data_IF_797735808951
#
_entry.id   IF_797735808951
#
_cell.length_a   1.000
_cell.length_b   1.000
_cell.length_c   1.000
_cell.angle_alpha   90.00
_cell.angle_beta   90.00
_cell.angle_gamma   90.00
#
_symmetry.space_group_name_H-M   'P 1'
#
loop_
_entity.id
_entity.type
_entity.pdbx_description
1 polymer ?
#
# COMPACT_ATOMS: atom_id res chain seq x y z
N UNK A 1 -5.73 8.21 -18.55
CA UNK A 1 -5.59 6.63 -19.45
C UNK A 1 -5.98 5.98 -18.88
N UNK A 2 -5.12 5.09 -18.03
CA UNK A 2 -5.02 3.53 -16.79
C UNK A 2 -6.78 3.52 -16.89
N UNK A 3 -7.21 3.74 -16.46
CA UNK A 3 -8.96 3.97 -15.86
C UNK A 3 -10.08 3.76 -17.52
N UNK A 4 -9.61 4.61 -18.24
CA UNK A 4 -10.45 4.18 -19.41
C UNK A 4 -9.76 2.88 -20.28
N UNK A 5 -8.81 2.52 -20.45
CA UNK A 5 -8.07 1.53 -20.50
C UNK A 5 -8.33 0.32 -20.07
N UNK A 6 -7.95 0.09 -18.62
CA UNK A 6 -8.71 -1.29 -17.89
C UNK A 6 -10.29 -1.42 -18.40
N UNK A 7 -11.01 -0.14 -17.49
CA UNK A 7 -12.75 -0.16 -18.53
C UNK A 7 -12.75 -1.07 -19.18
N UNK A 8 -12.27 -0.05 -20.56
CA UNK A 8 -12.38 -1.05 -21.82
C UNK A 8 -12.08 -2.49 -21.81
N UNK A 9 -11.28 -2.46 -21.53
CA UNK A 9 -10.43 -4.26 -21.33
C UNK A 9 -11.44 -5.31 -20.61
N UNK A 10 -11.91 -5.05 -19.69
CA UNK A 10 -13.08 -5.82 -18.40
C UNK A 10 -14.28 -5.75 -19.03
N UNK A 11 -14.93 -4.53 -20.02
CA UNK A 11 -16.11 -4.78 -20.26
C UNK A 11 -16.15 -5.57 -21.84
N UNK A 12 -14.67 -6.10 -22.40
CA UNK A 12 -14.77 -7.26 -23.86
C UNK A 12 -15.31 -8.30 -22.85
N UNK A 13 -14.90 -8.65 -21.39
CA UNK A 13 -15.48 -9.94 -21.11
C UNK A 13 -16.69 -10.32 -20.79
N UNK A 14 -17.37 -11.46 -21.35
CA UNK A 14 -18.53 -11.84 -21.04
C UNK A 14 -19.25 -11.93 -19.32
N UNK A 15 -18.67 -12.08 -18.50
CA UNK A 15 -18.70 -12.39 -17.36
C UNK A 15 -18.27 -11.14 -16.05
N UNK A 16 -17.70 -10.36 -16.93
CA UNK A 16 -17.39 -9.03 -16.38
C UNK A 16 -18.57 -7.53 -16.62
N UNK A 17 -18.43 -6.89 -15.96
CA UNK A 17 -19.08 -5.58 -16.81
C UNK A 17 -18.22 -4.47 -15.75
N UNK A 18 -18.28 -2.90 -16.08
CA UNK A 18 -17.50 -2.14 -14.93
C UNK A 18 -19.12 -1.32 -14.75
N UNK A 19 -19.68 -0.83 -13.63
CA UNK A 19 -20.72 -0.40 -13.66
C UNK A 19 -20.65 1.15 -13.04
N UNK A 20 -19.40 1.08 -12.64
CA UNK A 20 -19.14 2.52 -11.94
C UNK A 20 -17.19 2.66 -11.79
N UNK A 21 -17.20 4.14 -11.98
CA UNK A 21 -15.57 4.81 -12.09
C UNK A 21 -15.63 5.91 -11.13
N UNK A 22 -14.58 5.85 -10.12
CA UNK A 22 -14.23 6.65 -9.34
C UNK A 22 -12.90 7.49 -9.55
N UNK A 23 -12.45 8.42 -8.98
CA UNK A 23 -11.36 9.19 -9.14
C UNK A 23 -10.35 9.40 -7.52
N UNK A 24 -11.13 9.34 -6.54
CA UNK A 24 -10.17 9.44 -5.28
C UNK A 24 -11.27 8.17 -4.75
N UNK A 25 -11.01 8.45 -3.24
CA UNK A 25 -11.32 7.83 -2.12
C UNK A 25 -12.53 8.45 -2.04
N UNK A 26 -13.08 9.32 -1.92
CA UNK A 26 -14.25 9.68 -1.36
C UNK A 26 -15.36 9.33 -2.44
N UNK A 27 -15.16 9.60 -3.26
CA UNK A 27 -16.04 8.94 -4.84
C UNK A 27 -16.29 7.75 -4.53
N UNK A 28 -15.12 6.96 -4.61
CA UNK A 28 -15.06 5.32 -4.57
C UNK A 28 -16.39 4.71 -3.38
N UNK A 29 -15.85 5.49 -2.10
CA UNK A 29 -17.17 5.04 -1.30
C UNK A 29 -18.17 5.52 -1.69
N UNK A 30 -18.77 7.07 -2.20
CA UNK A 30 -20.31 7.50 -3.01
C UNK A 30 -20.61 6.09 -3.83
N UNK A 31 -19.64 5.82 -5.13
CA UNK A 31 -20.45 4.75 -5.85
C UNK A 31 -20.39 3.95 -5.53
N UNK A 32 -19.83 3.19 -4.31
CA UNK A 32 -20.07 1.60 -3.56
C UNK A 32 -21.34 2.15 -3.53
N UNK A 33 -21.67 3.28 -2.82
CA UNK A 33 -23.16 3.20 -1.84
C UNK A 33 -23.85 2.92 -2.69
N UNK A 34 -23.90 3.50 -3.95
CA UNK A 34 -25.17 3.42 -4.80
C UNK A 34 -25.21 2.36 -5.79
N UNK A 35 -24.02 1.87 -6.04
CA UNK A 35 -24.13 0.48 -7.37
C UNK A 35 -23.75 -1.12 -6.79
N UNK A 36 -23.21 -0.63 -5.32
CA UNK A 36 -22.55 -2.62 -4.84
C UNK A 36 -22.14 -3.26 -5.74
N UNK A 37 -20.59 -2.58 -6.58
CA UNK A 37 -19.99 -3.75 -7.17
C UNK A 37 -19.94 -4.93 -6.37
N UNK A 38 -19.85 -6.27 -7.27
CA UNK A 38 -19.45 -7.41 -6.61
C UNK A 38 -17.72 -7.58 -6.27
N UNK A 39 -17.02 -6.49 -7.01
CA UNK A 39 -15.89 -7.03 -6.71
C UNK A 39 -15.29 -4.99 -6.84
N UNK A 40 -14.49 -4.60 -6.00
CA UNK A 40 -13.63 -3.34 -6.35
C UNK A 40 -12.10 -3.32 -6.66
N UNK A 41 -11.84 -2.87 -8.05
CA UNK A 41 -10.74 -2.68 -8.21
C UNK A 41 -9.88 -1.17 -7.58
N UNK A 42 -9.17 -0.86 -6.66
CA UNK A 42 -8.57 0.17 -5.95
C UNK A 42 -7.21 0.50 -5.99
N UNK A 43 -6.90 1.28 -6.64
CA UNK A 43 -5.84 2.03 -6.90
C UNK A 43 -4.96 2.26 -5.31
N UNK A 44 -3.81 1.39 -5.54
CA UNK A 44 -3.01 1.78 -3.99
C UNK A 44 -2.65 3.28 -3.72
N UNK A 45 -2.44 4.00 -4.66
CA UNK A 45 -2.46 5.48 -4.52
C UNK A 45 -3.58 6.70 -5.10
N UNK A 46 -4.84 6.89 -4.74
CA UNK A 46 -5.21 7.94 -4.72
C UNK A 46 -4.97 9.11 -4.20
N UNK A 47 -5.75 10.07 -4.96
CA UNK A 47 -5.54 11.65 -4.34
C UNK A 47 -6.14 11.42 -2.79
N UNK A 48 -5.86 12.55 -2.01
CA UNK A 48 -6.52 12.81 -0.88
C UNK A 48 -6.02 11.28 0.14
N UNK A 49 -7.24 10.35 0.15
CA UNK A 49 -7.04 9.21 1.32
C UNK A 49 -6.04 8.22 -0.22
N UNK A 50 -5.47 6.82 0.90
CA UNK A 50 -4.47 6.36 0.11
C UNK A 50 -5.61 4.80 -0.01
N UNK A 51 -5.22 4.20 -1.30
CA UNK A 51 -6.32 3.17 -1.61
C UNK A 51 -6.41 1.81 -0.77
N UNK A 52 -5.33 2.05 -0.01
CA UNK A 52 -5.39 1.25 1.63
C UNK A 52 -6.73 1.86 3.22
N UNK A 53 -6.41 2.97 3.43
CA UNK A 53 -7.44 4.02 4.06
C UNK A 53 -9.10 4.07 3.26
N UNK A 54 -8.60 4.17 2.01
CA UNK A 54 -10.53 4.19 1.38
C UNK A 54 -10.92 2.54 1.67
N UNK A 55 -9.91 1.76 1.31
CA UNK A 55 -10.65 0.31 1.56
C UNK A 55 -10.71 0.07 3.01
N UNK A 56 -9.95 0.25 3.98
CA UNK A 56 -10.59 0.31 5.38
C UNK A 56 -11.73 1.10 5.56
N UNK A 57 -11.86 2.08 5.09
CA UNK A 57 -13.01 2.83 5.60
C UNK A 57 -14.50 2.40 4.71
N UNK A 58 -14.38 2.13 3.91
CA UNK A 58 -14.84 0.91 2.90
C UNK A 58 -15.52 -0.56 3.43
N UNK A 59 -14.64 -1.01 4.09
CA UNK A 59 -14.95 -2.38 4.94
C UNK A 59 -15.50 -2.44 6.35
N UNK A 60 -15.02 -0.85 6.70
CA UNK A 60 -16.16 -0.76 8.08
C UNK A 60 -17.44 -0.31 7.68
N UNK A 61 -17.51 -0.14 6.73
CA UNK A 61 -19.46 0.81 6.16
C UNK A 61 -19.86 -1.12 5.72
N UNK A 62 -19.27 -1.54 4.63
CA UNK A 62 -19.18 -2.31 4.35
C UNK A 62 -18.90 -3.54 4.60
N UNK A 63 -18.70 -4.94 5.73
CA UNK A 63 -17.74 -5.77 6.02
C UNK A 63 -17.65 -7.06 4.48
N UNK A 64 -18.83 -7.00 4.14
CA UNK A 64 -18.39 -8.06 3.15
C UNK A 64 -18.04 -7.54 1.63
N UNK A 65 -17.81 -6.14 1.05
CA UNK A 65 -16.90 -5.35 0.62
C UNK A 65 -15.71 -6.31 -0.43
N UNK A 66 -15.91 -6.50 -1.23
CA UNK A 66 -14.64 -7.43 -1.87
C UNK A 66 -13.72 -6.62 -2.58
N UNK A 67 -12.61 -6.55 -2.21
CA UNK A 67 -11.31 -5.28 -3.04
C UNK A 67 -9.98 -6.26 -2.89
N UNK A 68 -9.96 -5.89 -4.82
CA UNK A 68 -8.37 -5.90 -4.95
C UNK A 68 -7.70 -5.00 -5.25
N UNK A 69 -6.63 -4.76 -4.83
CA UNK A 69 -5.56 -3.97 -5.05
C UNK A 69 -4.53 -3.85 -5.48
N UNK A 70 -4.70 -2.33 -7.13
CA UNK A 70 -3.61 -2.37 -7.94
C UNK A 70 -2.83 -1.43 -7.43
N UNK A 71 -1.25 -1.66 -7.86
CA UNK A 71 -0.05 -0.64 -7.79
C UNK A 71 1.08 -0.91 -9.28
N UNK A 72 1.47 0.42 -9.09
CA UNK A 72 2.37 0.16 -10.01
C UNK A 72 3.83 0.38 -9.05
N UNK A 73 3.68 -0.05 -7.42
CA UNK A 73 4.64 -0.45 -6.65
C UNK A 73 4.83 -1.63 -5.68
N UNK A 74 5.61 -2.51 -5.80
CA UNK A 74 5.63 -3.67 -5.04
C UNK A 74 6.39 -3.14 -4.09
N UNK A 75 6.38 -2.24 -3.22
CA UNK A 75 6.72 -1.35 -1.64
C UNK A 75 5.90 -2.47 -0.84
N UNK A 76 7.22 -3.53 0.01
CA UNK A 76 6.71 -4.41 1.30
C UNK A 76 5.44 -3.65 1.74
N UNK A 77 5.63 -2.58 2.25
CA UNK A 77 4.75 -1.86 3.35
C UNK A 77 3.20 -1.54 2.95
N UNK A 78 3.54 -0.85 1.59
CA UNK A 78 2.14 -0.48 1.07
C UNK A 78 1.42 -1.83 0.13
N UNK A 79 1.95 -3.02 0.49
CA UNK A 79 1.16 -4.59 0.42
C UNK A 79 0.62 -4.59 1.75
N UNK A 80 1.74 -4.07 3.05
CA UNK A 80 1.41 -4.80 4.03
C UNK A 80 -0.14 -4.58 4.30
N UNK A 81 -0.09 -3.00 4.55
CA UNK A 81 -0.90 -2.24 4.87
C UNK A 81 -2.24 -2.33 3.78
N UNK A 82 -2.33 -2.55 2.65
CA UNK A 82 -3.37 -3.21 2.05
C UNK A 82 -4.10 -4.21 2.17
N UNK A 83 -2.95 -5.19 3.23
CA UNK A 83 -4.27 -6.47 3.76
C UNK A 83 -4.18 -6.26 4.79
N UNK A 84 -3.93 -5.67 5.60
CA UNK A 84 -4.08 -4.68 7.27
C UNK A 84 -5.77 -4.16 6.99
N UNK A 85 -5.81 -3.64 5.87
CA UNK A 85 -7.14 -2.93 5.82
C UNK A 85 -8.13 -3.50 5.41
N UNK A 86 -7.74 -5.03 4.97
CA UNK A 86 -8.64 -5.77 4.51
C UNK A 86 -8.80 -6.34 3.34
N UNK A 87 -7.85 -5.50 2.42
CA UNK A 87 -7.56 -6.13 0.82
C UNK A 87 -7.70 -7.92 0.26
N UNK A 88 -8.58 -8.33 -0.07
CA UNK A 88 -8.52 -9.62 -0.69
C UNK A 88 -7.23 -10.19 -1.15
N UNK A 89 -6.90 -9.23 -2.23
CA UNK A 89 -6.04 -9.29 -3.30
C UNK A 89 -5.08 -8.17 -3.67
N UNK A 90 -3.98 -8.35 -3.95
CA UNK A 90 -2.85 -6.90 -4.30
C UNK A 90 -2.03 -7.96 -5.56
N UNK A 91 -2.42 -6.50 -6.46
CA UNK A 91 -1.65 -6.91 -8.27
C UNK A 91 -1.00 -5.79 -8.70
N UNK A 92 -0.21 -6.11 -9.26
CA UNK A 92 0.95 -5.28 -9.71
C UNK A 92 0.41 -4.65 -11.10
N UNK A 93 0.40 -3.01 -11.20
CA UNK A 93 -0.26 -2.71 -12.76
C UNK A 93 0.56 -3.13 -13.88
N UNK A 94 1.50 -3.63 -13.79
CA UNK A 94 2.84 -4.02 -14.93
C UNK A 94 2.37 -5.78 -15.15
N UNK A 95 1.67 -6.45 -14.11
CA UNK A 95 0.89 -7.56 -15.17
C UNK A 95 0.35 -7.98 -16.57
N UNK A 96 0.26 -9.12 -16.95
CA UNK A 96 -0.29 -9.06 -18.01
C UNK A 96 -1.85 -9.13 -17.81
N UNK A 97 -2.54 -8.99 -18.92
CA UNK A 97 -3.91 -8.91 -19.10
C UNK A 97 -5.01 -9.91 -18.17
N UNK A 98 -4.54 -11.10 -18.58
CA UNK A 98 -4.66 -12.77 -18.34
C UNK A 98 -4.36 -12.88 -17.15
N UNK A 99 -3.32 -12.00 -16.48
CA UNK A 99 -3.02 -12.85 -14.88
C UNK A 99 -4.04 -11.22 -14.35
N UNK A 100 -4.19 -10.44 -14.61
CA UNK A 100 -5.35 -9.76 -13.75
C UNK A 100 -6.84 -9.94 -14.04
N UNK A 101 -7.20 -10.40 -14.97
CA UNK A 101 -8.67 -10.76 -15.37
C UNK A 101 -8.28 -12.27 -14.22
N UNK A 102 -7.38 -13.00 -14.03
CA UNK A 102 -7.78 -14.39 -13.47
C UNK A 102 -6.96 -13.98 -11.87
N UNK A 103 -6.86 -13.03 -11.74
CA UNK A 103 -7.20 -12.30 -10.28
C UNK A 103 -8.34 -12.26 -9.83
N UNK A 104 -9.11 -11.18 -10.70
CA UNK A 104 -10.50 -11.28 -10.27
C UNK A 104 -11.25 -12.00 -9.85
N UNK A 105 -11.34 -12.70 -11.08
CA UNK A 105 -11.93 -14.31 -10.53
C UNK A 105 -11.93 -15.01 -9.48
N UNK A 106 -10.27 -14.91 -9.11
CA UNK A 106 -9.47 -15.60 -7.78
C UNK A 106 -10.47 -14.64 -6.42
N UNK A 107 -10.55 -13.81 -6.33
CA UNK A 107 -10.98 -12.43 -5.59
C UNK A 107 -12.75 -12.78 -5.44
N UNK A 108 -13.46 -12.75 -6.65
CA UNK A 108 -14.35 -12.74 -7.00
C UNK A 108 -15.09 -13.97 -6.29
N UNK A 109 -14.81 -15.28 -6.51
CA UNK A 109 -14.70 -16.48 -6.14
C UNK A 109 -14.51 -16.82 -4.27
N UNK A 110 -13.81 -15.86 -3.55
CA UNK A 110 -13.75 -15.94 -2.25
C UNK A 110 -12.40 -16.46 -1.95
N UNK A 111 -11.77 -16.60 -3.16
CA UNK A 111 -9.72 -16.69 -2.91
C UNK A 111 -9.47 -15.55 -2.50
N UNK A 112 -7.87 -15.38 -1.21
CA UNK A 112 -7.46 -14.34 -2.01
C UNK A 112 -6.25 -14.74 -3.02
N UNK A 113 -5.84 -13.41 -3.87
CA UNK A 113 -4.44 -13.43 -4.53
C UNK A 113 -3.60 -12.46 -4.77
N UNK A 114 -2.58 -13.09 -5.09
CA UNK A 114 -1.24 -11.97 -5.02
C UNK A 114 -0.29 -12.65 -6.15
N UNK A 115 -0.09 -11.32 -6.58
CA UNK A 115 0.96 -11.98 -7.75
C UNK A 115 2.55 -12.17 -7.17
N UNK A 116 3.46 -12.94 -7.86
CA UNK A 116 4.57 -13.10 -7.45
C UNK A 116 5.36 -12.61 -6.97
N UNK A 117 5.60 -11.20 -7.38
CA UNK A 117 6.25 -10.47 -7.26
C UNK A 117 5.79 -9.63 -5.33
N UNK A 118 3.95 -9.10 -5.50
CA UNK A 118 3.75 -8.60 -4.14
C UNK A 118 3.48 -10.40 -3.46
N UNK A 119 3.53 -11.25 -3.41
CA UNK A 119 4.19 -12.51 -2.49
C UNK A 119 5.56 -12.09 -2.12
N UNK A 120 5.80 -12.32 -2.73
CA UNK A 120 7.45 -12.19 -2.82
C UNK A 120 7.72 -11.03 -1.46
N UNK A 121 7.36 -9.66 -1.65
CA UNK A 121 7.45 -8.91 -1.29
C UNK A 121 6.78 -8.19 0.71
N UNK A 122 5.52 -9.02 0.27
CA UNK A 122 4.99 -9.35 1.15
C UNK A 122 5.51 -10.46 2.34
N UNK A 123 6.42 -11.46 2.02
CA UNK A 123 7.53 -12.62 2.66
C UNK A 123 8.92 -11.62 3.87
N UNK A 124 9.49 -10.71 2.22
CA UNK A 124 10.37 -10.10 3.10
C UNK A 124 9.83 -9.55 3.91
N UNK A 125 8.74 -8.48 3.94
CA UNK A 125 8.36 -7.57 4.93
C UNK A 125 7.95 -8.71 6.41
N UNK A 126 7.34 -9.52 6.56
CA UNK A 126 7.34 -10.49 7.37
C UNK A 126 8.38 -11.25 8.08
N UNK A 127 9.45 -11.04 7.27
CA UNK A 127 10.90 -11.64 7.83
C UNK A 127 11.58 -10.51 8.57
N UNK A 128 11.19 -9.35 7.79
CA UNK A 128 11.75 -8.16 8.81
C UNK A 128 11.12 -7.51 10.41
N UNK A 129 11.91 -7.12 11.31
CA UNK A 129 11.68 -6.46 12.47
C UNK A 129 10.82 -5.24 12.28
N UNK A 130 9.36 -5.28 12.61
CA UNK A 130 9.04 -4.10 12.82
C UNK A 130 9.43 -2.92 12.84
N UNK A 131 9.21 -1.16 12.15
CA UNK A 131 10.06 -0.43 13.14
C UNK A 131 8.83 0.07 14.18
N UNK A 132 9.12 0.72 15.31
CA UNK A 132 8.22 1.17 16.16
C UNK A 132 7.57 2.95 15.58
N UNK A 133 6.28 3.02 15.80
CA UNK A 133 6.00 4.39 15.56
C UNK A 133 7.23 5.74 16.20
N UNK A 134 7.77 5.04 16.82
CA UNK A 134 8.85 6.21 17.70
C UNK A 134 9.89 6.42 16.57
N UNK A 135 10.51 5.03 16.00
CA UNK A 135 11.42 4.53 15.51
C UNK A 135 11.15 5.03 13.57
N UNK A 136 9.80 5.43 13.15
CA UNK A 136 9.01 5.72 11.44
C UNK A 136 9.31 7.29 11.91
N UNK A 137 9.24 8.10 13.47
CA UNK A 137 8.96 9.36 13.34
C UNK A 137 10.02 9.87 12.99
N UNK A 138 11.42 9.04 13.61
CA UNK A 138 12.89 9.39 13.84
C UNK A 138 13.38 8.77 12.01
N UNK A 139 12.53 8.26 11.90
CA UNK A 139 13.42 8.06 10.42
C UNK A 139 12.32 8.91 9.06
N UNK A 140 11.32 9.32 9.29
CA UNK A 140 10.70 10.53 8.25
C UNK A 140 11.67 11.54 8.42
N UNK A 141 12.36 12.26 9.63
CA UNK A 141 13.04 12.85 9.44
C UNK A 141 14.70 12.54 8.99
N UNK A 142 14.74 11.18 9.04
CA UNK A 142 16.39 11.18 8.48
C UNK A 142 16.03 11.34 7.18
N UNK A 143 14.89 10.75 6.30
CA UNK A 143 14.54 11.12 5.21
C UNK A 143 14.59 12.29 4.38
N UNK A 144 13.97 13.27 5.45
CA UNK A 144 14.10 14.46 5.14
C UNK A 144 15.35 15.13 5.19
N UNK A 145 16.54 14.98 5.89
CA UNK A 145 17.63 15.49 6.02
C UNK A 145 18.12 16.02 7.41
N UNK A 146 17.32 15.52 8.53
CA UNK A 146 17.38 16.02 9.95
C UNK A 146 18.86 15.95 10.45
N UNK A 147 19.92 15.92 10.96
CA UNK A 147 20.80 15.49 11.95
C UNK A 147 20.25 15.21 12.89
N UNK A 148 21.00 14.17 13.94
CA UNK A 148 19.95 13.64 14.78
C UNK A 148 20.41 15.18 15.94
N UNK A 149 21.12 15.97 16.15
CA UNK A 149 20.65 17.22 17.21
C UNK A 149 18.90 17.91 16.42
N UNK A 150 18.92 17.95 15.33
CA UNK A 150 17.67 18.61 15.03
C UNK A 150 16.50 17.62 15.01
N UNK A 151 16.82 16.54 15.17
CA UNK A 151 15.99 15.42 15.29
C UNK A 151 15.63 15.56 16.62
N UNK A 152 16.38 15.49 17.91
CA UNK A 152 16.34 15.81 18.96
C UNK A 152 15.51 17.41 19.75
N UNK A 153 15.87 18.27 18.87
CA UNK A 153 14.86 19.23 19.16
C UNK A 153 13.33 19.21 18.94
N UNK A 154 13.06 18.61 17.78
CA UNK A 154 11.96 18.43 16.89
C UNK A 154 11.22 17.46 18.35
N UNK A 155 11.27 16.48 18.30
CA UNK A 155 11.02 15.55 19.07
C UNK A 155 10.94 15.91 20.37
N UNK A 156 11.60 16.61 21.03
CA UNK A 156 12.30 16.89 22.60
C UNK A 156 12.66 16.11 23.31
N UNK A 157 13.97 15.20 22.55
CA UNK A 157 14.46 14.30 23.13
C UNK A 157 15.97 14.33 23.25
N UNK A 158 17.06 13.41 24.30
CA UNK A 158 18.38 13.81 23.66
C UNK A 158 18.70 13.20 22.73
N UNK A 159 19.77 13.70 22.24
CA UNK A 159 20.45 13.32 21.50
C UNK A 159 20.97 11.76 21.05
N UNK A 160 21.43 11.56 22.30
CA UNK A 160 21.24 10.15 22.58
C UNK A 160 20.67 9.19 21.89
N UNK A 161 19.35 9.28 22.58
CA UNK A 161 18.44 8.87 22.41
C UNK A 161 18.24 8.68 20.65
N UNK A 162 18.27 9.77 20.08
CA UNK A 162 18.24 9.60 18.52
C UNK A 162 19.06 8.71 17.98
N UNK A 163 20.28 8.64 18.19
CA UNK A 163 21.60 7.89 18.05
C UNK A 163 20.86 6.32 18.37
N UNK A 164 20.25 6.54 19.24
CA UNK A 164 19.91 4.82 19.68
C UNK A 164 18.77 4.63 18.76
N UNK A 165 17.84 5.27 18.03
CA UNK A 165 16.51 4.82 17.64
C UNK A 165 17.25 4.61 16.09
N UNK A 166 18.41 5.47 15.74
CA UNK A 166 18.51 5.81 14.47
C UNK A 166 19.53 3.57 14.26
N UNK A 167 20.63 3.50 15.48
CA UNK A 167 21.04 2.09 15.49
C UNK A 167 19.94 1.37 15.04
N UNK A 168 19.11 1.14 15.92
CA UNK A 168 17.48 0.19 15.74
C UNK A 168 17.34 0.07 14.65
N UNK A 169 16.87 1.26 13.88
CA UNK A 169 16.23 1.32 12.50
C UNK A 169 17.48 0.53 11.67
N UNK A 170 18.50 0.97 11.53
CA UNK A 170 19.57 0.22 10.67
C UNK A 170 19.52 -1.13 10.89
N UNK A 171 19.58 -1.36 12.01
CA UNK A 171 19.77 -3.39 12.51
C UNK A 171 18.32 -3.66 11.90
N UNK A 172 17.15 -3.94 12.13
CA UNK A 172 15.86 -3.81 11.72
C UNK A 172 15.70 -3.31 10.10
N UNK A 173 16.08 -2.55 9.30
CA UNK A 173 16.00 -2.51 7.76
C UNK A 173 17.23 -3.26 7.48
N UNK A 174 18.18 -3.74 8.23
CA UNK A 174 19.13 -4.41 8.00
C UNK A 174 20.06 -3.94 7.01
N UNK A 175 20.43 -2.72 7.41
CA UNK A 175 21.24 -1.30 6.41
C UNK A 175 22.53 -1.08 7.36
N UNK A 176 23.50 -0.64 6.78
CA UNK A 176 24.94 -0.68 7.34
C UNK A 176 24.78 1.42 8.03
N UNK A 177 23.99 2.00 6.82
CA UNK A 177 24.61 3.37 7.26
C UNK A 177 22.99 4.50 6.85
N UNK A 178 22.75 5.28 7.39
CA UNK A 178 22.03 6.21 7.20
C UNK A 178 21.34 6.48 5.98
N UNK A 179 22.30 6.32 4.95
CA UNK A 179 21.82 6.88 3.27
C UNK A 179 21.18 5.16 2.84
N UNK A 180 21.48 4.33 3.00
CA UNK A 180 20.77 3.04 2.74
C UNK A 180 19.61 2.85 3.39
N UNK A 181 19.79 3.36 4.77
CA UNK A 181 17.92 3.42 5.40
C UNK A 181 17.23 4.29 4.56
N UNK A 182 17.80 5.61 4.36
CA UNK A 182 16.57 6.24 3.58
C UNK A 182 16.29 5.64 1.83
N UNK A 183 17.17 4.62 1.46
CA UNK A 183 16.81 4.03 0.33
C UNK A 183 16.13 3.01 0.69
N UNK A 184 16.26 2.46 1.68
CA UNK A 184 15.16 1.11 1.50
C UNK A 184 13.69 1.73 2.47
N UNK A 185 13.75 2.88 3.17
CA UNK A 185 12.31 3.19 3.59
C UNK A 185 11.65 3.89 2.24
N UNK A 186 11.84 4.13 1.54
CA UNK A 186 11.20 4.85 -0.04
C UNK A 186 11.05 3.41 -0.82
N UNK A 187 12.20 2.80 -1.34
CA UNK A 187 11.94 1.41 -2.03
C UNK A 187 10.54 0.17 -1.25
N UNK A 188 10.78 0.19 0.31
CA UNK A 188 9.81 -0.34 0.90
C UNK A 188 8.66 0.16 1.29
N UNK A 189 8.39 1.58 0.64
CA UNK A 189 7.44 2.54 1.03
C UNK A 189 7.19 2.33 2.56
N UNK A 190 7.82 2.54 3.44
CA UNK A 190 7.87 2.73 4.55
C UNK A 190 7.61 4.22 4.46
N UNK A 191 7.81 5.20 4.36
CA UNK A 191 8.25 6.33 4.23
C UNK A 191 7.47 6.84 2.59
N UNK A 192 6.33 7.68 2.29
CA UNK A 192 6.35 8.22 1.18
C UNK A 192 6.47 9.88 0.78
N UNK A 193 7.10 10.71 -0.19
CA UNK A 193 7.48 11.68 -0.10
C UNK A 193 6.52 12.34 -0.92
N UNK A 194 5.91 13.02 -0.08
CA UNK A 194 4.43 13.73 -0.73
C UNK A 194 5.55 15.20 -1.44
#
# INVERSE_FOLDING_TARGET
MVRMGLSASLNVEADMEVVAEASDGETALAAYRKHRPNLVLMDARLPGLSGADTTAALLSEFPDAVVLMLSTHSGEEEIYRALQAGARGYVLKSVMREELLHAIREVHGGHRYMDSTAASALAERLSHRSLTGREIEVLRMVVKGYGNKEIAAELNIAEITVKLHVSHILDKLNVKDRTEAVTAALQRGIIMLQ
#
